data_IF_716260872153
#
_entry.id   IF_716260872153
#
_cell.length_a   1.000
_cell.length_b   1.000
_cell.length_c   1.000
_cell.angle_alpha   90.00
_cell.angle_beta   90.00
_cell.angle_gamma   90.00
#
_symmetry.space_group_name_H-M   'P 1'
#
loop_
_entity.id
_entity.type
_entity.pdbx_description
1 polymer ?
#
# COMPACT_ATOMS: atom_id res chain seq x y z
N UNK A 1 30.04 8.70 -3.99
CA UNK A 1 28.19 9.09 -4.16
C UNK A 1 27.57 8.06 -5.22
N UNK A 2 27.03 7.36 -4.76
CA UNK A 2 26.43 5.62 -5.74
C UNK A 2 24.96 6.52 -6.52
N UNK A 3 24.87 6.44 -7.61
CA UNK A 3 23.92 7.01 -8.31
C UNK A 3 22.72 6.39 -9.19
N UNK A 4 21.50 6.29 -8.20
CA UNK A 4 20.53 5.26 -8.46
C UNK A 4 19.48 6.05 -9.24
N UNK A 5 19.08 5.00 -10.76
CA UNK A 5 18.47 5.82 -11.35
C UNK A 5 17.07 5.07 -11.37
N UNK A 6 16.21 5.35 -11.22
CA UNK A 6 14.66 5.16 -10.83
C UNK A 6 13.90 5.25 -12.58
N UNK A 7 12.90 4.57 -13.00
CA UNK A 7 11.86 5.35 -13.44
C UNK A 7 10.92 5.92 -13.26
N UNK A 8 9.91 6.16 -14.29
CA UNK A 8 8.82 7.20 -14.70
C UNK A 8 7.38 5.90 -14.42
N UNK A 9 7.50 4.72 -14.29
CA UNK A 9 6.27 3.50 -14.34
C UNK A 9 5.19 4.07 -13.63
N UNK A 10 5.36 3.67 -12.42
CA UNK A 10 4.32 4.27 -11.53
C UNK A 10 3.83 5.79 -11.07
N UNK A 11 4.79 6.52 -11.08
CA UNK A 11 4.45 8.12 -10.94
C UNK A 11 3.74 8.44 -12.67
N UNK A 12 4.22 7.80 -13.29
CA UNK A 12 3.04 8.26 -14.64
C UNK A 12 1.47 7.39 -14.35
N UNK A 13 1.35 6.22 -13.68
CA UNK A 13 0.34 5.58 -13.87
C UNK A 13 -0.62 5.95 -12.46
N UNK A 14 0.26 6.47 -11.34
CA UNK A 14 -0.70 7.00 -10.22
C UNK A 14 -0.65 8.39 -10.15
N UNK A 15 -1.72 8.83 -9.10
CA UNK A 15 -1.44 10.20 -8.91
C UNK A 15 -1.66 10.00 -7.24
N UNK A 16 -1.95 8.83 -6.97
CA UNK A 16 -2.09 8.63 -5.05
C UNK A 16 -1.80 6.92 -5.31
N UNK A 17 -0.93 6.68 -4.01
CA UNK A 17 -1.22 5.31 -4.16
C UNK A 17 0.02 5.19 -3.08
N UNK A 18 0.26 3.70 -2.52
CA UNK A 18 1.12 3.36 -1.50
C UNK A 18 2.48 3.27 -2.09
N UNK A 19 2.34 2.30 -3.09
CA UNK A 19 3.53 2.46 -4.47
C UNK A 19 4.65 3.74 -5.02
N UNK A 20 3.57 4.74 -5.11
CA UNK A 20 4.12 5.76 -5.34
C UNK A 20 5.24 6.70 -4.26
N UNK A 21 4.09 6.44 -3.00
CA UNK A 21 4.64 6.92 -2.08
C UNK A 21 5.40 6.40 -1.50
N UNK A 22 6.05 5.16 -1.28
CA UNK A 22 6.94 4.15 -1.03
C UNK A 22 8.15 5.03 -1.62
N UNK A 23 8.09 5.38 -2.99
CA UNK A 23 8.95 5.62 -3.65
C UNK A 23 9.64 6.79 -3.72
N UNK A 24 8.48 7.45 -3.55
CA UNK A 24 8.70 9.09 -3.24
C UNK A 24 9.38 9.44 -1.85
N UNK A 25 9.14 8.66 -0.70
CA UNK A 25 9.73 8.89 0.41
C UNK A 25 11.50 7.92 0.28
N UNK A 26 11.59 6.95 -0.30
CA UNK A 26 12.44 6.67 -0.63
C UNK A 26 13.44 7.53 -1.72
N UNK A 27 13.21 7.86 -2.35
CA UNK A 27 14.36 9.02 -3.38
C UNK A 27 14.44 10.17 -2.51
N UNK A 28 13.75 10.47 -1.80
CA UNK A 28 14.01 12.02 -1.29
C UNK A 28 14.16 11.85 0.07
N UNK A 29 14.53 10.89 0.44
CA UNK A 29 14.95 10.78 1.65
C UNK A 29 17.02 9.94 1.76
N UNK A 30 17.32 9.87 0.96
CA UNK A 30 18.30 8.65 0.39
C UNK A 30 19.28 10.01 1.23
N UNK A 31 20.76 9.41 2.00
CA UNK A 31 21.61 9.99 2.57
C UNK A 31 22.45 10.80 1.54
N UNK A 32 21.62 12.41 1.76
CA UNK A 32 23.11 13.32 1.17
C UNK A 32 24.34 12.89 0.84
N UNK A 33 25.39 12.87 0.25
CA UNK A 33 26.91 12.81 -0.06
C UNK A 33 27.04 10.96 -0.01
N UNK A 34 26.38 9.81 -0.33
CA UNK A 34 26.39 9.00 -0.36
C UNK A 34 25.48 8.56 -1.49
N UNK A 35 24.42 8.75 -1.61
CA UNK A 35 23.46 8.54 -2.38
C UNK A 35 22.91 9.37 -3.45
N UNK A 36 22.30 9.50 -4.49
CA UNK A 36 21.45 10.80 -5.67
C UNK A 36 20.96 9.77 -6.13
N UNK A 37 19.34 9.99 -6.13
CA UNK A 37 18.14 9.26 -6.69
C UNK A 37 18.57 10.17 -8.38
N UNK A 38 17.83 10.11 -9.33
CA UNK A 38 17.59 9.93 -10.70
C UNK A 38 16.21 9.87 -11.22
N UNK A 39 15.56 10.33 -11.55
CA UNK A 39 14.12 9.92 -11.97
C UNK A 39 13.61 10.77 -13.48
N UNK A 40 14.25 10.16 -14.62
CA UNK A 40 14.01 10.90 -15.74
C UNK A 40 12.55 10.79 -15.91
N UNK A 41 12.03 11.88 -16.11
CA UNK A 41 10.66 11.67 -16.47
C UNK A 41 10.16 13.29 -16.97
N UNK A 42 9.25 13.84 -18.14
CA UNK A 42 8.88 15.23 -18.39
C UNK A 42 7.88 15.50 -17.76
N UNK A 43 6.69 14.73 -17.79
CA UNK A 43 5.44 14.76 -17.09
C UNK A 43 5.09 14.07 -15.99
N UNK A 44 4.81 14.83 -14.98
CA UNK A 44 4.59 14.06 -13.31
C UNK A 44 3.06 14.64 -13.06
N UNK A 45 2.07 14.20 -12.68
CA UNK A 45 0.74 14.65 -12.00
C UNK A 45 1.12 13.70 -10.46
N UNK A 46 1.68 13.52 -10.06
CA UNK A 46 2.11 12.53 -8.83
C UNK A 46 2.27 13.06 -7.90
N UNK A 47 1.21 13.27 -6.68
CA UNK A 47 0.96 14.11 -5.73
C UNK A 47 2.31 14.22 -4.94
N UNK A 48 2.85 12.93 -4.71
CA UNK A 48 4.04 12.97 -3.16
C UNK A 48 4.82 13.60 -3.97
N UNK A 49 5.42 13.46 -5.40
CA UNK A 49 6.38 13.73 -5.97
C UNK A 49 6.06 15.92 -6.15
N UNK A 50 5.14 16.12 -6.61
CA UNK A 50 4.86 17.48 -6.78
C UNK A 50 4.62 18.23 -5.66
N UNK A 51 3.63 17.83 -4.74
CA UNK A 51 3.04 18.99 -3.66
C UNK A 51 3.75 17.94 -2.17
N UNK A 52 4.38 17.30 -2.32
CA UNK A 52 4.60 17.04 -0.74
C UNK A 52 6.55 17.05 -0.91
N UNK A 53 7.21 16.96 -2.05
CA UNK A 53 8.45 17.27 -1.97
C UNK A 53 8.44 18.21 -3.10
N UNK A 54 8.23 18.57 -3.75
CA UNK A 54 7.57 20.09 -4.33
C UNK A 54 8.42 20.08 -5.47
N UNK A 55 8.32 19.50 -6.47
CA UNK A 55 9.49 19.11 -7.47
C UNK A 55 8.33 19.10 -8.52
N UNK A 56 8.71 20.29 -9.26
CA UNK A 56 7.73 20.69 -10.99
C UNK A 56 8.30 19.90 -11.87
N UNK A 57 6.98 19.62 -12.44
CA UNK A 57 7.10 18.54 -13.81
C UNK A 57 6.10 19.23 -14.42
N UNK A 58 5.98 19.24 -15.68
CA UNK A 58 5.36 19.49 -16.69
C UNK A 58 3.95 19.09 -16.73
N UNK A 59 2.81 19.58 -17.20
CA UNK A 59 1.61 18.86 -17.35
C UNK A 59 0.79 19.59 -18.18
N UNK A 60 -0.12 18.48 -18.76
CA UNK A 60 -0.83 18.88 -20.25
C UNK A 60 -1.89 19.50 -19.80
N UNK A 61 -2.45 20.37 -20.12
CA UNK A 61 -3.77 21.10 -19.55
C UNK A 61 -4.79 20.26 -20.36
N UNK A 62 -4.45 19.64 -21.96
CA UNK A 62 -5.16 19.19 -22.82
C UNK A 62 -4.54 17.82 -23.75
N UNK A 63 -5.14 16.78 -23.36
CA UNK A 63 -6.91 16.80 -23.57
C UNK A 63 -7.73 16.90 -22.09
N UNK A 64 -8.87 17.18 -21.94
CA UNK A 64 -9.02 16.70 -21.10
C UNK A 64 -9.80 15.42 -20.35
N UNK A 65 -9.44 14.53 -21.58
CA UNK A 65 -9.64 13.00 -21.19
C UNK A 65 -8.13 12.21 -20.88
N UNK A 66 -9.18 12.08 -19.09
CA UNK A 66 -7.60 11.21 -18.07
C UNK A 66 -6.88 10.37 -19.15
N UNK A 67 -7.46 9.37 -19.65
CA UNK A 67 -6.78 8.05 -20.30
C UNK A 67 -6.18 8.22 -21.34
N UNK A 68 -6.54 9.36 -22.29
CA UNK A 68 -5.38 10.07 -23.37
C UNK A 68 -4.29 10.66 -22.53
N UNK A 69 -4.30 11.05 -21.93
CA UNK A 69 -3.39 12.37 -21.09
C UNK A 69 -2.51 11.37 -20.55
N UNK A 70 -3.21 10.18 -19.70
CA UNK A 70 -2.07 9.21 -19.54
C UNK A 70 -1.06 8.54 -20.46
N UNK A 71 -2.29 8.54 -21.66
CA UNK A 71 -1.20 7.50 -22.49
C UNK A 71 -0.20 8.58 -23.38
N UNK A 72 -0.40 9.74 -23.32
CA UNK A 72 0.66 10.58 -23.85
C UNK A 72 1.35 10.59 -23.08
N UNK A 73 1.52 10.94 -21.45
CA UNK A 73 2.50 10.64 -20.75
C UNK A 73 3.59 9.92 -20.64
N UNK A 74 2.95 8.39 -20.73
CA UNK A 74 3.38 6.74 -20.46
C UNK A 74 4.29 6.84 -22.01
N UNK A 75 4.12 7.19 -23.12
CA UNK A 75 4.48 7.39 -23.61
C UNK A 75 6.35 8.18 -24.10
N UNK A 76 6.03 9.62 -23.63
CA UNK A 76 7.03 10.39 -23.47
C UNK A 76 8.26 10.04 -22.44
N UNK A 77 7.60 9.87 -21.06
CA UNK A 77 8.52 9.70 -20.07
C UNK A 77 9.09 8.20 -20.31
N UNK A 78 8.19 7.43 -21.15
CA UNK A 78 8.93 6.02 -21.27
C UNK A 78 10.20 5.54 -22.02
N UNK A 79 10.03 6.66 -23.36
CA UNK A 79 11.49 7.38 -24.10
C UNK A 79 12.12 8.02 -22.97
N UNK A 80 12.00 8.96 -22.36
CA UNK A 80 12.84 9.68 -21.56
C UNK A 80 13.68 8.45 -20.60
N UNK A 81 13.00 7.72 -19.86
CA UNK A 81 14.05 6.91 -19.13
C UNK A 81 14.50 5.73 -19.72
N UNK A 82 13.96 4.73 -21.15
CA UNK A 82 14.90 4.43 -21.91
C UNK A 82 15.85 4.81 -22.40
N UNK A 83 16.06 6.09 -22.52
CA UNK A 83 17.26 6.73 -23.05
C UNK A 83 18.38 6.67 -22.08
N UNK A 84 17.55 7.51 -20.75
CA UNK A 84 18.43 7.58 -19.34
C UNK A 84 19.01 6.15 -19.22
N UNK A 85 17.96 5.02 -19.24
CA UNK A 85 18.77 3.59 -18.84
C UNK A 85 19.92 3.30 -19.94
N UNK A 86 19.91 3.91 -21.03
CA UNK A 86 21.01 3.33 -21.80
C UNK A 86 21.85 4.59 -21.81
N UNK A 87 22.11 5.75 -21.65
CA UNK A 87 22.84 7.02 -21.68
C UNK A 87 23.55 7.68 -20.34
N UNK A 88 22.71 7.42 -19.45
CA UNK A 88 23.12 8.50 -18.89
C UNK A 88 24.28 7.54 -17.73
N UNK A 89 24.90 8.05 -16.72
CA UNK A 89 25.55 7.54 -15.85
C UNK A 89 24.99 7.37 -14.49
N UNK A 90 24.71 6.22 -14.02
CA UNK A 90 24.11 5.35 -13.03
C UNK A 90 24.71 3.94 -12.21
N UNK A 91 24.81 4.04 -11.14
CA UNK A 91 25.24 2.52 -10.54
C UNK A 91 24.18 1.45 -10.31
N UNK A 92 22.90 1.85 -10.06
CA UNK A 92 22.06 0.86 -9.81
C UNK A 92 20.70 1.26 -10.75
N UNK A 93 20.17 0.54 -11.06
CA UNK A 93 18.86 0.77 -11.75
C UNK A 93 17.54 -0.06 -10.76
N UNK A 94 17.01 1.00 -10.18
CA UNK A 94 15.82 0.75 -9.60
C UNK A 94 14.44 0.88 -10.06
N UNK A 95 13.47 -0.03 -10.58
CA UNK A 95 11.98 0.41 -11.89
C UNK A 95 11.53 0.29 -10.59
N UNK A 96 10.11 1.19 -10.68
CA UNK A 96 9.39 1.58 -10.19
C UNK A 96 7.71 0.54 -10.14
N UNK A 97 7.63 -0.57 -10.94
CA UNK A 97 6.95 -1.26 -11.16
C UNK A 97 7.60 -2.56 -12.71
N UNK A 98 6.74 -3.59 -13.19
CA UNK A 98 6.91 -4.21 -13.80
C UNK A 98 7.20 -4.32 -14.95
N UNK A 99 7.03 -3.43 -15.71
CA UNK A 99 7.12 -3.12 -17.04
C UNK A 99 8.98 -3.87 -17.43
N UNK A 100 9.21 -4.56 -18.50
CA UNK A 100 10.42 -4.76 -18.26
C UNK A 100 11.40 -4.15 -19.44
N UNK A 101 10.69 -2.98 -19.57
CA UNK A 101 11.40 -2.21 -21.20
C UNK A 101 13.09 -1.97 -21.21
N UNK A 102 13.20 -1.99 -19.96
CA UNK A 102 15.05 -1.36 -19.39
C UNK A 102 15.63 -2.91 -19.21
N UNK A 103 15.32 -3.80 -19.77
CA UNK A 103 15.84 -4.84 -18.82
C UNK A 103 17.28 -5.79 -19.71
N UNK A 104 16.92 -5.47 -21.55
CA UNK A 104 17.89 -5.21 -22.24
C UNK A 104 19.21 -4.23 -22.43
N UNK A 105 18.42 -3.25 -22.21
CA UNK A 105 19.50 -2.20 -21.80
C UNK A 105 20.67 -2.31 -20.72
N UNK A 106 20.07 -2.10 -19.70
CA UNK A 106 20.38 -2.55 -18.42
C UNK A 106 21.79 -3.76 -18.00
N UNK A 107 20.78 -5.11 -18.83
CA UNK A 107 21.99 -5.86 -18.91
C UNK A 107 23.24 -5.77 -19.95
N UNK A 108 22.82 -5.32 -21.04
CA UNK A 108 23.77 -4.77 -21.89
C UNK A 108 24.97 -3.99 -21.46
N UNK A 109 24.36 -3.00 -20.12
CA UNK A 109 26.09 -2.28 -19.48
C UNK A 109 26.00 -2.58 -18.47
N UNK A 110 25.71 -4.00 -17.79
CA UNK A 110 26.04 -4.74 -17.09
C UNK A 110 25.90 -3.97 -15.35
N UNK A 111 24.87 -2.81 -15.74
CA UNK A 111 24.34 -2.65 -14.46
C UNK A 111 23.78 -3.32 -13.26
N UNK A 112 23.85 -3.83 -12.23
CA UNK A 112 23.10 -4.28 -11.22
C UNK A 112 21.59 -3.70 -11.07
N UNK A 113 20.69 -4.30 -11.24
CA UNK A 113 18.89 -4.04 -11.02
C UNK A 113 18.59 -4.69 -9.53
N UNK A 114 17.89 -3.63 -8.93
CA UNK A 114 16.94 -4.33 -7.90
C UNK A 114 15.42 -3.94 -7.57
N UNK A 115 15.20 -4.82 -7.25
CA UNK A 115 13.64 -4.67 -7.64
C UNK A 115 12.76 -4.98 -6.43
N UNK A 116 11.90 -4.00 -6.63
CA UNK A 116 11.17 -4.04 -4.59
C UNK A 116 10.01 -5.02 -5.39
N UNK A 117 9.11 -5.61 -4.45
CA UNK A 117 8.42 -6.59 -4.44
C UNK A 117 7.35 -6.20 -3.45
N UNK A 118 6.09 -5.24 -4.06
CA UNK A 118 5.18 -5.27 -2.90
C UNK A 118 4.25 -5.68 -2.39
N UNK A 119 3.63 -6.75 -3.12
CA UNK A 119 2.48 -7.97 -2.55
C UNK A 119 3.22 -9.43 -3.88
N UNK A 120 2.52 -10.33 -3.63
CA UNK A 120 2.34 -11.28 -4.69
C UNK A 120 0.43 -11.25 -5.03
N UNK A 121 -0.20 -10.38 -4.86
CA UNK A 121 -1.44 -10.84 -4.54
C UNK A 121 -2.10 -11.08 -6.15
N UNK A 122 -1.68 -10.98 -7.05
CA UNK A 122 -2.35 -11.54 -8.60
C UNK A 122 -1.72 -12.71 -8.42
N UNK A 123 -0.59 -13.25 -8.23
CA UNK A 123 -0.42 -14.55 -8.23
C UNK A 123 -0.96 -15.67 -7.08
N UNK A 124 -1.37 -14.84 -5.96
CA UNK A 124 -2.19 -15.60 -5.06
C UNK A 124 -3.78 -15.30 -5.39
N UNK A 125 -4.27 -14.80 -6.34
CA UNK A 125 -5.46 -14.01 -6.45
C UNK A 125 -5.46 -14.10 -7.82
N UNK A 126 -5.68 -15.08 -8.83
CA UNK A 126 -5.31 -14.70 -10.42
C UNK A 126 -6.62 -14.72 -10.57
N UNK A 127 -8.20 -14.92 -9.63
CA UNK A 127 -9.36 -14.45 -10.38
C UNK A 127 -10.02 -13.30 -10.23
N UNK A 128 -8.78 -12.33 -9.08
CA UNK A 128 -9.17 -10.80 -9.30
C UNK A 128 -8.60 -9.94 -10.29
N UNK A 129 -7.61 -10.64 -11.21
CA UNK A 129 -6.80 -9.97 -12.24
C UNK A 129 -7.56 -9.96 -13.83
N UNK A 130 -7.29 -8.65 -14.72
CA UNK A 130 -7.85 -8.92 -15.57
C UNK A 130 -7.08 -9.46 -16.73
N UNK A 131 -7.88 -10.74 -17.33
CA UNK A 131 -7.19 -11.70 -18.58
C UNK A 131 -6.01 -11.23 -19.46
N UNK A 132 -6.19 -9.72 -19.80
CA UNK A 132 -4.98 -9.11 -20.66
C UNK A 132 -3.94 -8.20 -19.84
N UNK A 133 -4.13 -8.59 -18.39
CA UNK A 133 -2.74 -7.66 -17.35
C UNK A 133 -1.65 -8.67 -17.63
N UNK A 134 -0.94 -8.01 -18.12
CA UNK A 134 0.78 -8.87 -18.15
C UNK A 134 1.84 -8.16 -16.87
N UNK A 135 1.31 -8.13 -15.94
CA UNK A 135 1.65 -7.73 -14.68
C UNK A 135 2.58 -8.99 -14.27
N UNK A 136 1.60 -10.04 -14.40
CA UNK A 136 2.18 -11.51 -13.84
C UNK A 136 3.30 -11.78 -14.21
N UNK A 137 3.01 -12.04 -16.00
CA UNK A 137 4.44 -12.95 -16.01
C UNK A 137 5.55 -11.68 -16.25
N UNK A 138 5.66 -10.07 -16.39
CA UNK A 138 6.51 -9.16 -16.50
C UNK A 138 7.13 -9.44 -15.26
N UNK A 139 6.47 -9.60 -14.09
CA UNK A 139 7.16 -9.34 -12.93
C UNK A 139 7.74 -11.03 -12.57
N UNK A 140 7.18 -12.03 -12.70
CA UNK A 140 7.91 -13.45 -12.79
C UNK A 140 9.45 -13.41 -13.81
N UNK A 141 8.87 -12.25 -14.51
CA UNK A 141 10.81 -12.05 -15.74
C UNK A 141 11.36 -11.67 -15.18
N UNK A 142 10.95 -9.93 -14.14
CA UNK A 142 11.81 -9.44 -13.37
C UNK A 142 12.42 -10.03 -12.08
N UNK A 143 11.61 -11.09 -11.69
CA UNK A 143 12.22 -11.47 -10.35
C UNK A 143 13.12 -12.37 -10.63
N UNK A 144 13.17 -13.03 -11.65
CA UNK A 144 14.53 -14.39 -12.42
C UNK A 144 14.99 -13.46 -12.37
N UNK A 145 15.65 -12.47 -13.30
CA UNK A 145 16.65 -11.47 -13.72
C UNK A 145 17.01 -10.65 -12.79
N UNK A 146 16.36 -10.32 -11.70
CA UNK A 146 16.92 -9.17 -10.83
C UNK A 146 18.47 -9.82 -10.46
N UNK A 147 19.33 -9.00 -10.03
CA UNK A 147 20.20 -9.36 -9.12
C UNK A 147 19.86 -8.86 -7.55
N UNK A 148 19.26 -8.45 -7.25
CA UNK A 148 18.62 -8.12 -5.77
C UNK A 148 17.37 -7.63 -6.07
N UNK A 149 16.41 -8.27 -4.81
CA UNK A 149 14.80 -8.31 -4.07
C UNK A 149 14.73 -7.49 -3.14
N UNK A 150 13.96 -6.52 -3.57
CA UNK A 150 13.55 -5.87 -1.92
C UNK A 150 11.66 -6.88 -1.97
N UNK A 151 11.63 -7.21 -0.60
CA UNK A 151 10.52 -8.01 -0.32
C UNK A 151 9.88 -6.68 0.63
N UNK A 152 8.96 -6.46 0.58
CA UNK A 152 8.64 -5.59 1.81
C UNK A 152 7.48 -6.00 3.09
N UNK A 153 7.59 -7.80 3.50
CA UNK A 153 7.60 -8.47 4.23
C UNK A 153 7.91 -9.73 4.10
N UNK A 154 8.24 -10.22 5.09
CA UNK A 154 8.77 -11.89 5.17
C UNK A 154 7.37 -12.71 4.60
N UNK A 155 6.12 -12.57 4.42
CA UNK A 155 5.09 -13.10 3.76
C UNK A 155 5.44 -13.27 2.54
N UNK A 156 5.98 -11.49 2.04
CA UNK A 156 6.18 -11.38 0.41
C UNK A 156 7.16 -12.15 0.07
N UNK A 157 8.30 -11.75 0.78
CA UNK A 157 9.62 -13.01 0.66
C UNK A 157 9.13 -14.68 0.39
N UNK A 158 8.23 -15.06 1.29
CA UNK A 158 8.32 -16.24 1.78
C UNK A 158 7.60 -16.63 0.67
N UNK A 159 6.09 -16.23 -0.35
CA UNK A 159 5.68 -16.35 -1.48
C UNK A 159 6.20 -16.38 -2.80
N UNK A 160 7.29 -15.05 -2.81
CA UNK A 160 8.16 -15.10 -3.92
C UNK A 160 9.07 -16.60 -4.20
N UNK A 161 9.84 -17.28 -2.67
CA UNK A 161 10.22 -18.00 -2.91
C UNK A 161 9.57 -19.67 -3.45
N UNK A 162 8.08 -19.60 -2.80
CA UNK A 162 7.08 -20.82 -2.84
C UNK A 162 6.63 -20.42 -4.34
N UNK A 163 6.62 -19.81 -5.39
CA UNK A 163 5.59 -19.35 -6.14
C UNK A 163 6.51 -19.66 -7.43
N UNK A 164 7.77 -18.72 -7.22
CA UNK A 164 8.72 -18.78 -8.23
C UNK A 164 10.13 -19.23 -7.76
N UNK A 165 10.22 -20.11 -7.13
CA UNK A 165 11.62 -21.18 -6.78
C UNK A 165 13.00 -19.55 -6.40
N UNK A 166 12.40 -18.80 -6.11
CA UNK A 166 13.76 -17.25 -5.99
C UNK A 166 14.45 -18.05 -4.99
N UNK A 167 15.67 -17.75 -5.45
CA UNK A 167 17.03 -17.78 -3.61
C UNK A 167 16.59 -16.86 -3.45
N UNK A 168 16.29 -17.66 -1.78
CA UNK A 168 16.08 -16.39 -0.94
C UNK A 168 17.22 -15.37 -0.24
N UNK A 169 18.62 -16.09 -0.73
CA UNK A 169 20.17 -14.83 -0.76
C UNK A 169 19.39 -13.82 -1.23
N UNK A 170 19.25 -14.08 -2.80
CA UNK A 170 18.54 -12.95 -3.48
C UNK A 170 17.28 -12.14 -2.54
N UNK A 171 16.67 -12.30 -1.42
CA UNK A 171 15.76 -11.55 -0.95
C UNK A 171 15.84 -10.63 0.23
N UNK A 172 16.49 -9.48 0.48
CA UNK A 172 16.12 -8.43 1.47
C UNK A 172 14.76 -8.50 1.81
N UNK A 173 14.12 -8.03 3.44
CA UNK A 173 13.10 -7.99 3.65
C UNK A 173 13.20 -6.13 3.91
N UNK A 174 12.24 -5.39 3.74
CA UNK A 174 12.39 -4.47 3.96
C UNK A 174 11.25 -3.69 4.26
N UNK A 175 10.21 -3.48 5.20
CA UNK A 175 9.15 -2.99 5.55
C UNK A 175 9.09 -1.66 5.15
N UNK A 176 7.95 -1.44 4.80
CA UNK A 176 7.30 0.01 4.82
C UNK A 176 7.50 0.94 5.79
N UNK A 177 8.20 1.92 5.96
CA UNK A 177 8.15 3.30 6.84
C UNK A 177 6.89 3.92 6.73
N UNK A 178 6.12 4.75 7.31
CA UNK A 178 5.38 5.95 7.78
C UNK A 178 5.87 6.85 8.10
N UNK A 179 5.80 7.83 7.64
CA UNK A 179 5.33 9.52 7.87
C UNK A 179 4.10 9.68 8.58
N UNK A 180 4.72 10.44 9.65
CA UNK A 180 2.74 10.32 10.45
C UNK A 180 2.21 11.95 9.55
N UNK A 181 1.46 11.82 8.90
CA UNK A 181 0.48 13.03 8.43
C UNK A 181 -0.42 13.76 10.08
N UNK A 182 -0.63 15.06 10.01
CA UNK A 182 -1.20 16.04 11.11
C UNK A 182 -2.93 15.63 10.72
N UNK A 183 -3.61 15.20 11.61
CA UNK A 183 -4.79 14.40 11.83
C UNK A 183 -5.45 16.41 11.93
N UNK A 184 -6.79 16.63 10.63
CA UNK A 184 -7.79 17.49 11.22
C UNK A 184 -8.13 17.36 12.43
N UNK A 185 -8.42 18.42 12.89
CA UNK A 185 -9.27 18.61 14.48
C UNK A 185 -10.44 18.00 14.62
N UNK A 186 -11.17 18.13 13.51
CA UNK A 186 -12.59 17.62 13.59
C UNK A 186 -12.79 16.09 13.72
N UNK A 187 -14.11 16.45 14.45
CA UNK A 187 -14.24 14.55 14.13
C UNK A 187 -15.40 14.79 13.16
N UNK A 188 -15.76 13.64 12.37
CA UNK A 188 -16.47 13.28 11.45
C UNK A 188 -17.69 12.71 11.58
N UNK A 189 -17.24 11.89 12.58
CA UNK A 189 -18.53 10.84 12.76
C UNK A 189 -18.45 10.52 14.34
N UNK A 190 -19.53 10.04 15.22
CA UNK A 190 -19.75 9.52 16.12
C UNK A 190 -18.99 8.75 16.84
N UNK A 191 -19.92 7.45 16.46
CA UNK A 191 -19.85 6.17 16.69
C UNK A 191 -19.44 5.16 15.71
N UNK A 192 -18.34 4.49 15.03
CA UNK A 192 -18.09 4.13 13.94
C UNK A 192 -16.66 3.03 14.01
N UNK A 193 -17.10 2.12 13.51
CA UNK A 193 -15.45 1.73 12.42
C UNK A 193 -15.07 1.79 11.49
N UNK A 194 -13.75 2.03 11.20
CA UNK A 194 -13.44 2.58 10.07
C UNK A 194 -12.93 1.33 9.39
N UNK A 195 -13.21 1.15 8.09
CA UNK A 195 -12.62 0.59 7.02
C UNK A 195 -11.97 1.37 5.90
N UNK A 196 -11.06 0.93 5.59
CA UNK A 196 -10.04 2.03 3.96
C UNK A 196 -9.90 0.72 3.36
N UNK A 197 -10.03 1.83 1.75
CA UNK A 197 -9.50 0.88 1.23
C UNK A 197 -10.64 0.26 -0.18
N UNK A 198 -9.97 -0.62 -1.17
CA UNK A 198 -11.11 -1.03 -2.13
C UNK A 198 -11.99 -2.12 -1.76
N UNK A 199 -13.03 -2.37 -1.88
CA UNK A 199 -14.11 -3.60 -0.93
C UNK A 199 -14.44 -5.13 -2.15
N UNK A 200 -13.16 -5.56 -2.89
CA UNK A 200 -13.12 -6.41 -3.89
C UNK A 200 -12.52 -7.69 -3.53
N UNK A 201 -13.20 -8.98 -3.75
CA UNK A 201 -12.65 -10.10 -3.55
C UNK A 201 -11.78 -10.89 -2.68
N UNK A 202 -10.54 -10.40 -2.31
CA UNK A 202 -9.55 -10.81 -1.80
C UNK A 202 -9.94 -10.23 0.38
N UNK A 203 -10.09 -8.94 -0.02
CA UNK A 203 -10.37 -7.77 0.61
C UNK A 203 -11.29 -8.35 1.44
N UNK A 204 -12.35 -9.20 1.10
CA UNK A 204 -12.95 -9.79 2.35
C UNK A 204 -14.15 -8.71 2.90
N UNK A 205 -14.26 -7.61 2.50
CA UNK A 205 -15.75 -6.66 3.34
C UNK A 205 -16.70 -7.21 3.27
N UNK A 206 -17.13 -8.12 2.10
CA UNK A 206 -18.67 -8.10 1.86
C UNK A 206 -18.97 -9.85 3.16
N UNK A 207 -18.24 -10.18 2.90
CA UNK A 207 -18.41 -11.75 3.99
C UNK A 207 -18.31 -11.25 5.47
N UNK A 208 -17.09 -10.41 5.64
CA UNK A 208 -17.03 -9.33 7.30
C UNK A 208 -18.19 -9.15 7.74
N UNK A 209 -18.78 -7.76 6.80
CA UNK A 209 -20.14 -7.12 6.88
C UNK A 209 -20.95 -8.05 7.00
N UNK A 210 -21.31 -9.18 6.23
CA UNK A 210 -22.60 -9.92 6.81
C UNK A 210 -22.03 -10.80 8.18
N UNK A 211 -21.04 -11.01 8.36
CA UNK A 211 -20.77 -11.61 10.06
C UNK A 211 -21.10 -10.59 10.84
N UNK A 212 -20.56 -9.61 10.71
CA UNK A 212 -20.73 -8.53 12.16
C UNK A 212 -22.22 -8.30 12.18
N UNK A 213 -23.65 -8.36 10.74
CA UNK A 213 -24.38 -7.68 10.79
C UNK A 213 -25.35 -8.30 12.28
N UNK A 214 -26.01 -9.00 13.08
CA UNK A 214 -26.06 -9.16 14.28
C UNK A 214 -26.31 -8.21 15.50
N UNK A 215 -24.29 -7.19 15.52
CA UNK A 215 -24.04 -6.33 16.12
C UNK A 215 -24.68 -5.08 15.70
N UNK A 216 -25.32 -4.76 15.16
CA UNK A 216 -26.00 -4.04 14.78
C UNK A 216 -27.38 -3.94 15.01
N UNK A 217 -27.54 -4.74 15.93
CA UNK A 217 -28.75 -5.05 16.91
C UNK A 217 -28.67 -4.88 17.83
N UNK A 218 -27.58 -5.20 18.77
CA UNK A 218 -27.16 -4.42 20.04
C UNK A 218 -26.32 -3.47 20.41
N UNK A 219 -26.15 -2.67 19.21
CA UNK A 219 -25.78 -1.37 18.99
C UNK A 219 -26.05 -0.57 17.74
N UNK A 220 -27.64 -0.06 18.27
CA UNK A 220 -28.17 0.31 16.92
C UNK A 220 -27.86 1.99 16.68
N UNK A 221 -26.44 2.39 17.57
CA UNK A 221 -25.54 4.02 17.07
C UNK A 221 -24.92 3.43 15.95
N UNK A 222 -24.42 2.03 16.12
CA UNK A 222 -23.37 1.46 15.19
C UNK A 222 -23.18 1.73 13.49
N UNK A 223 -21.99 2.69 13.00
CA UNK A 223 -22.17 3.15 11.62
C UNK A 223 -20.62 2.23 11.63
N UNK A 224 -20.32 1.86 9.72
CA UNK A 224 -19.53 1.89 9.23
C UNK A 224 -19.21 2.61 8.25
N UNK A 225 -18.28 3.14 8.76
CA UNK A 225 -17.05 4.28 7.64
C UNK A 225 -16.70 3.60 6.78
N UNK A 226 -16.52 3.68 5.33
CA UNK A 226 -16.04 3.13 4.40
C UNK A 226 -14.89 4.40 3.56
N UNK A 227 -14.07 4.07 3.56
CA UNK A 227 -13.18 5.26 2.42
C UNK A 227 -13.13 4.25 1.03
N UNK A 228 -12.25 4.72 -0.01
CA UNK A 228 -11.91 4.34 -1.06
C UNK A 228 -12.95 4.47 -2.04
N UNK A 229 -13.23 3.73 -3.23
CA UNK A 229 -14.57 3.81 -3.87
C UNK A 229 -15.60 4.21 -3.50
N UNK A 230 -16.45 5.01 -4.17
CA UNK A 230 -17.99 4.79 -3.84
C UNK A 230 -18.72 3.35 -3.80
N UNK A 231 -19.84 3.62 -3.36
CA UNK A 231 -20.46 2.51 -3.19
C UNK A 231 -21.40 1.74 -4.48
N UNK A 232 -20.62 0.96 -5.00
CA UNK A 232 -21.49 0.20 -5.79
C UNK A 232 -22.65 0.18 -6.44
N UNK A 233 -23.73 0.00 -7.29
CA UNK A 233 -24.99 -0.23 -7.06
C UNK A 233 -25.36 -1.44 -6.39
N UNK A 234 -24.69 -2.42 -7.25
CA UNK A 234 -24.78 -3.98 -6.17
C UNK A 234 -25.01 -3.58 -4.91
N UNK A 235 -23.56 -3.32 -4.05
CA UNK A 235 -23.50 -3.07 -2.82
C UNK A 235 -25.08 -2.58 -2.11
N UNK A 236 -25.24 -0.93 -2.71
CA UNK A 236 -26.15 -0.63 -2.24
C UNK A 236 -27.56 -1.65 -2.11
N UNK A 237 -28.17 -2.11 -3.51
CA UNK A 237 -28.87 -3.36 -3.21
C UNK A 237 -28.61 -3.92 -2.20
N UNK A 238 -27.57 -4.71 -2.08
CA UNK A 238 -27.26 -5.85 -0.92
C UNK A 238 -27.51 -5.01 0.34
N UNK A 239 -26.82 -3.82 0.59
CA UNK A 239 -27.62 -2.90 1.93
C UNK A 239 -28.61 -2.75 1.93
N UNK A 240 -29.39 -2.34 1.28
CA UNK A 240 -31.07 -2.58 1.58
C UNK A 240 -31.84 -3.64 1.62
N UNK A 241 -31.40 -5.01 0.73
CA UNK A 241 -32.04 -6.48 1.68
C UNK A 241 -31.51 -6.81 2.69
N UNK A 242 -30.36 -6.42 3.37
CA UNK A 242 -30.00 -6.65 4.57
C UNK A 242 -30.44 -5.42 5.91
N UNK A 243 -30.96 -4.76 5.23
CA UNK A 243 -31.64 -3.62 5.84
C UNK A 243 -30.76 -2.99 7.12
N UNK A 244 -29.29 -2.28 6.15
CA UNK A 244 -28.27 -1.80 7.31
C UNK A 244 -28.14 -0.28 6.43
N UNK A 245 -28.12 0.03 4.87
CA UNK A 245 -27.93 1.41 4.64
C UNK A 245 -27.96 2.71 5.18
N UNK A 246 -28.44 2.63 6.07
CA UNK A 246 -28.45 3.95 7.16
C UNK A 246 -27.34 3.42 8.26
N UNK A 247 -26.54 2.58 8.21
CA UNK A 247 -25.06 2.22 9.04
C UNK A 247 -23.93 2.64 8.44
N UNK A 248 -24.25 2.19 6.60
CA UNK A 248 -22.92 2.05 5.60
C UNK A 248 -22.72 3.72 5.64
N UNK A 249 -21.48 4.07 5.91
CA UNK A 249 -21.36 5.64 5.14
C UNK A 249 -19.88 5.81 4.13
N UNK A 250 -20.08 6.09 3.14
CA UNK A 250 -18.71 6.52 2.72
C UNK A 250 -18.53 8.02 2.72
N UNK A 251 -16.88 8.05 2.59
CA UNK A 251 -16.54 9.44 2.23
C UNK A 251 -14.79 9.56 1.47
N UNK A 252 -14.59 9.93 0.94
CA UNK A 252 -13.31 10.68 -0.31
C UNK A 252 -12.42 11.77 0.98
N UNK A 253 -12.04 10.73 1.55
CA UNK A 253 -11.12 12.19 2.32
C UNK A 253 -9.74 12.16 2.17
N UNK A 254 -9.35 13.48 2.32
CA UNK A 254 -8.01 13.58 1.81
C UNK A 254 -7.13 13.41 3.62
N UNK A 255 -5.63 13.20 3.42
CA UNK A 255 -4.80 12.78 4.87
C UNK A 255 -4.94 13.39 5.74
N UNK A 256 -5.53 14.38 6.13
CA UNK A 256 -5.84 15.22 7.38
C UNK A 256 -6.95 14.48 8.00
N UNK A 257 -7.78 14.40 6.91
CA UNK A 257 -9.21 13.98 7.15
C UNK A 257 -9.39 12.34 7.67
N UNK A 258 -8.42 11.59 6.63
CA UNK A 258 -7.79 10.26 7.11
C UNK A 258 -7.56 9.71 8.74
N UNK A 259 -6.46 10.96 8.74
CA UNK A 259 -5.82 11.26 10.14
C UNK A 259 -7.40 11.15 11.51
N UNK A 260 -7.98 12.02 10.85
CA UNK A 260 -9.31 12.33 12.33
C UNK A 260 -9.96 10.86 11.46
N UNK A 261 -10.38 10.23 11.08
CA UNK A 261 -11.06 9.08 10.88
C UNK A 261 -10.61 7.63 11.33
N UNK A 262 -9.33 8.29 11.61
CA UNK A 262 -8.59 6.99 12.66
C UNK A 262 -8.88 7.11 14.01
N UNK A 263 -7.79 8.76 14.31
CA UNK A 263 -8.32 9.16 15.41
C UNK A 263 -9.27 8.66 16.44
N UNK A 264 -10.41 9.27 15.66
CA UNK A 264 -12.14 8.56 16.05
C UNK A 264 -12.97 7.71 16.10
N UNK A 265 -12.39 6.88 15.53
CA UNK A 265 -13.08 5.45 15.10
C UNK A 265 -13.15 4.34 16.18
N UNK A 266 -13.74 3.82 16.48
CA UNK A 266 -13.81 2.77 17.70
C UNK A 266 -12.89 1.91 17.51
N UNK A 267 -12.57 1.42 16.50
CA UNK A 267 -11.82 0.36 15.80
C UNK A 267 -11.69 0.57 13.98
N UNK A 268 -10.10 0.39 13.71
CA UNK A 268 -10.04 0.35 12.39
C UNK A 268 -10.10 -1.10 11.91
N UNK A 269 -10.73 -1.77 11.11
CA UNK A 269 -10.71 -3.10 10.48
C UNK A 269 -10.36 -3.17 9.38
N UNK A 270 -9.44 -4.51 9.41
CA UNK A 270 -8.88 -5.02 8.38
C UNK A 270 -9.05 -6.93 7.46
N UNK A 271 -10.08 -6.89 7.26
CA UNK A 271 -10.61 -8.30 6.79
C UNK A 271 -9.68 -9.26 5.53
N UNK A 272 -8.82 -8.56 4.92
CA UNK A 272 -8.55 -8.95 3.99
C UNK A 272 -7.63 -10.24 4.27
N UNK A 273 -8.39 -11.24 3.48
CA UNK A 273 -7.43 -12.16 3.19
C UNK A 273 -5.95 -12.09 2.90
N UNK A 274 -5.70 -11.55 2.10
CA UNK A 274 -4.13 -10.93 1.78
C UNK A 274 -3.43 -9.70 1.50
N UNK A 275 -2.69 -9.47 1.99
CA UNK A 275 -1.67 -7.74 2.00
C UNK A 275 0.06 -8.57 1.46
N UNK A 276 0.01 -7.19 1.24
CA UNK A 276 2.12 -7.38 0.80
C UNK A 276 2.18 -6.94 2.01
N UNK A 277 1.83 -5.69 2.40
CA UNK A 277 2.01 -5.12 3.85
C UNK A 277 1.07 -4.42 5.11
N UNK A 278 0.27 -3.80 4.07
CA UNK A 278 -0.78 -3.21 4.95
C UNK A 278 -0.54 -2.01 6.27
N UNK A 279 -0.28 -0.62 4.82
CA UNK A 279 0.29 0.50 5.65
C UNK A 279 -1.27 0.85 6.38
N UNK A 280 -2.49 1.41 6.45
CA UNK A 280 -3.53 1.50 6.77
C UNK A 280 -3.17 0.83 8.00
N UNK A 281 -2.82 -0.44 8.49
CA UNK A 281 -1.80 -0.53 10.16
C UNK A 281 -1.52 0.52 10.59
N UNK A 282 -0.29 0.97 9.82
CA UNK A 282 0.55 2.01 10.74
C UNK A 282 -0.44 3.37 10.96
N UNK A 283 -0.38 3.67 9.89
CA UNK A 283 -2.07 4.54 9.61
C UNK A 283 -2.78 4.93 10.98
N UNK A 284 -3.37 3.90 11.47
CA UNK A 284 -3.91 3.24 12.54
C UNK A 284 -3.57 3.45 13.54
N UNK A 285 -2.23 3.13 13.92
CA UNK A 285 -1.31 3.06 15.24
C UNK A 285 -0.61 4.37 15.17
N UNK A 286 -0.35 4.94 14.10
CA UNK A 286 0.05 6.21 14.26
C UNK A 286 -1.21 7.42 14.96
N UNK A 287 -1.98 7.31 14.71
CA UNK A 287 -3.66 8.11 14.89
C UNK A 287 -4.48 7.48 16.40
N UNK A 288 -3.41 6.73 16.90
CA UNK A 288 -4.38 5.99 17.91
C UNK A 288 -5.18 5.26 17.86
N UNK A 289 -5.30 4.24 16.78
CA UNK A 289 -6.58 3.81 16.38
C UNK A 289 -6.43 2.06 17.19
N UNK A 290 -7.43 1.82 17.42
CA UNK A 290 -7.08 -0.01 17.86
C UNK A 290 -7.41 -0.19 16.95
N UNK A 291 -6.99 -1.30 16.21
CA UNK A 291 -6.82 -2.20 15.29
C UNK A 291 -7.19 -3.78 15.70
N UNK A 292 -8.47 -4.04 15.03
CA UNK A 292 -8.79 -5.75 14.41
C UNK A 292 -8.99 -6.01 13.12
N UNK A 293 -7.63 -7.04 12.97
CA UNK A 293 -7.34 -7.56 11.76
C UNK A 293 -7.82 -9.20 11.28
N UNK A 294 -8.08 -9.77 9.89
CA UNK A 294 -7.52 -11.35 9.88
C UNK A 294 -6.33 -11.80 10.27
N UNK A 295 -6.20 -12.83 10.98
CA UNK A 295 -5.11 -13.42 11.33
C UNK A 295 -4.48 -14.17 9.90
N UNK A 296 -4.60 -13.28 9.06
CA UNK A 296 -3.82 -13.94 7.83
C UNK A 296 -2.60 -12.75 7.58
N UNK A 297 -2.06 -13.52 6.16
CA UNK A 297 -0.75 -13.03 5.17
C UNK A 297 -0.13 -12.01 6.25
N UNK A 298 0.46 -10.84 5.92
CA UNK A 298 2.01 -10.33 6.44
C UNK A 298 1.01 -9.54 8.05
N UNK A 299 -0.24 -9.29 8.28
CA UNK A 299 -0.85 -8.59 9.15
C UNK A 299 -0.09 -9.31 10.66
N UNK A 300 0.26 -10.40 11.19
CA UNK A 300 0.42 -10.70 12.29
C UNK A 300 2.20 -10.27 12.35
N UNK A 301 2.79 -10.15 10.98
CA UNK A 301 3.98 -9.91 11.15
C UNK A 301 3.85 -8.51 11.38
N UNK A 302 3.26 -7.24 10.70
CA UNK A 302 3.40 -6.28 11.38
C UNK A 302 2.94 -5.31 12.52
N UNK A 303 1.43 -6.02 12.54
CA UNK A 303 0.69 -5.65 14.16
C UNK A 303 1.16 -6.08 15.69
N UNK A 304 1.92 -7.61 15.60
CA UNK A 304 2.06 -8.26 16.65
C UNK A 304 0.98 -8.27 17.62
N UNK A 305 1.07 -8.00 18.58
CA UNK A 305 0.09 -7.81 19.93
C UNK A 305 -0.08 -6.62 19.96
N UNK A 306 -0.21 -5.70 19.36
CA UNK A 306 -0.92 -4.68 18.80
C UNK A 306 -2.43 -4.23 18.12
N UNK A 307 -2.97 -5.77 17.67
CA UNK A 307 -3.75 -5.76 17.00
C UNK A 307 -4.70 -6.49 18.08
N UNK A 308 -6.30 -6.95 17.51
CA UNK A 308 -6.89 -7.96 17.60
C UNK A 308 -7.21 -8.65 16.70
N UNK A 309 -7.34 -9.88 16.64
CA UNK A 309 -7.28 -10.83 15.42
C UNK A 309 -8.59 -12.16 15.39
N UNK A 310 -9.43 -12.25 14.25
CA UNK A 310 -9.86 -13.09 13.96
C UNK A 310 -9.81 -13.79 12.82
N UNK A 311 -10.02 -15.23 12.67
CA UNK A 311 -10.28 -15.88 11.46
C UNK A 311 -11.28 -15.30 9.88
N UNK A 312 -10.36 -14.88 9.43
CA UNK A 312 -11.60 -14.47 7.96
C UNK A 312 -12.14 -15.76 7.10
N UNK A 313 -12.02 -16.57 7.87
CA UNK A 313 -12.88 -17.39 7.48
C UNK A 313 -14.20 -17.89 7.64
N UNK A 314 -14.53 -17.60 9.37
CA UNK A 314 -15.37 -18.10 10.19
C UNK A 314 -15.96 -16.72 10.84
N UNK A 315 -17.30 -17.11 10.57
CA UNK A 315 -17.74 -15.72 10.88
C UNK A 315 -18.21 -15.62 12.62
N UNK A 316 -18.30 -16.40 13.11
CA UNK A 316 -17.95 -16.52 14.79
C UNK A 316 -17.31 -15.50 15.03
N UNK A 317 -16.08 -16.33 14.52
CA UNK A 317 -14.34 -15.56 15.23
C UNK A 317 -14.77 -14.01 14.93
N UNK A 318 -15.42 -13.16 13.28
CA UNK A 318 -15.19 -12.11 12.84
C UNK A 318 -16.02 -11.15 14.02
N UNK A 319 -17.12 -11.81 14.23
CA UNK A 319 -18.11 -11.16 15.48
C UNK A 319 -18.02 -11.43 16.96
N UNK A 320 -17.55 -12.13 17.37
CA UNK A 320 -16.52 -12.18 18.73
C UNK A 320 -15.42 -11.19 19.20
N UNK A 321 -14.75 -11.10 18.23
CA UNK A 321 -13.22 -10.34 17.77
C UNK A 321 -13.76 -8.26 18.19
N UNK A 322 -14.83 -8.47 17.18
CA UNK A 322 -16.02 -6.90 16.62
C UNK A 322 -16.07 -6.31 18.53
N UNK A 323 -16.65 -7.73 19.00
CA UNK A 323 -17.73 -7.16 20.11
C UNK A 323 -16.94 -6.89 21.40
N UNK A 324 -15.94 -8.19 21.14
CA UNK A 324 -14.96 -7.78 22.44
C UNK A 324 -14.36 -6.95 22.27
N UNK A 325 -14.05 -5.90 20.82
CA UNK A 325 -13.20 -4.46 21.12
C UNK A 325 -13.98 -3.71 21.00
N UNK A 326 -15.05 -3.33 20.73
CA UNK A 326 -16.74 -2.57 20.91
C UNK A 326 -17.12 -2.50 22.31
N UNK A 327 -16.56 -3.49 22.86
CA UNK A 327 -17.60 -3.59 24.41
C UNK A 327 -16.91 -3.11 25.75
N UNK A 328 -14.77 -3.03 25.40
CA UNK A 328 -13.85 -2.73 26.16
C UNK A 328 -13.52 -1.69 25.98
N UNK A 329 -13.57 -0.56 26.47
CA UNK A 329 -12.82 0.80 26.41
C UNK A 329 -11.45 0.42 26.93
N UNK A 330 -11.20 -0.12 27.83
CA UNK A 330 -9.93 -0.64 28.73
C UNK A 330 -9.03 -1.53 27.54
N UNK A 331 -10.04 -2.28 26.48
CA UNK A 331 -8.83 -3.35 26.22
C UNK A 331 -8.34 -1.98 24.45
N UNK A 332 -9.09 -1.29 23.81
CA UNK A 332 -9.35 0.02 22.93
C UNK A 332 -8.18 0.72 23.53
N UNK A 333 -7.84 0.92 24.94
CA UNK A 333 -6.51 1.86 25.05
C UNK A 333 -5.46 1.34 25.40
N UNK A 334 -5.38 -0.44 26.09
CA UNK A 334 -4.27 -0.84 25.67
C UNK A 334 -3.81 -1.15 24.04
N UNK A 335 -4.78 -1.42 23.09
CA UNK A 335 -4.06 -1.46 22.08
C UNK A 335 -3.52 -0.78 21.32
N UNK A 336 -4.26 0.83 21.78
CA UNK A 336 -3.70 2.17 21.66
C UNK A 336 -1.90 2.50 21.93
N UNK A 337 -2.11 1.96 23.39
CA UNK A 337 -0.40 2.08 23.92
C UNK A 337 0.59 1.08 23.18
N UNK A 338 -0.16 -0.17 22.98
CA UNK A 338 0.34 -1.36 21.79
C UNK A 338 0.82 -0.53 20.60
N UNK A 339 0.01 -0.16 19.96
CA UNK A 339 -0.12 0.37 18.51
C UNK A 339 1.13 1.90 18.53
N UNK A 340 0.84 2.62 19.30
CA UNK A 340 1.75 3.64 19.72
C UNK A 340 3.21 3.26 19.55
N UNK A 341 3.40 2.31 20.36
CA UNK A 341 5.33 1.65 20.71
C UNK A 341 5.67 0.42 18.88
N UNK A 342 4.60 -0.25 18.84
CA UNK A 342 4.60 -0.66 17.57
C UNK A 342 4.99 -0.05 16.16
N UNK A 343 4.53 1.26 16.22
CA UNK A 343 4.64 1.83 14.80
C UNK A 343 5.94 2.30 15.00
N UNK A 344 7.22 2.88 16.13
CA UNK A 344 8.38 2.72 15.79
C UNK A 344 9.31 1.97 15.20
N UNK A 345 8.69 0.95 14.91
CA UNK A 345 9.16 -0.25 14.32
C UNK A 345 9.58 -0.20 13.04
N UNK A 346 8.46 1.17 12.19
CA UNK A 346 7.90 1.22 10.68
C UNK A 346 8.66 2.46 10.76
N UNK A 347 9.47 3.08 11.40
CA UNK A 347 10.11 4.48 10.85
C UNK A 347 10.40 4.43 8.90
N UNK A 348 10.25 5.95 8.94
CA UNK A 348 10.82 6.23 7.12
C UNK A 348 12.44 6.13 7.37
N UNK A 349 13.01 6.17 8.36
CA UNK A 349 13.97 6.77 8.50
C UNK A 349 15.21 4.65 8.28
N UNK A 350 14.26 3.96 9.20
CA UNK A 350 14.91 2.57 9.15
C UNK A 350 14.42 1.89 7.35
N UNK A 351 13.43 2.47 7.02
CA UNK A 351 13.16 1.51 5.85
C UNK A 351 14.43 2.12 4.54
N UNK A 352 14.51 3.41 4.44
CA UNK A 352 15.50 4.54 3.94
C UNK A 352 16.84 3.99 4.09
N UNK A 353 17.29 3.49 5.52
CA UNK A 353 18.36 2.92 5.89
C UNK A 353 18.57 1.55 5.36
N UNK A 354 17.75 1.17 5.40
CA UNK A 354 17.52 -0.74 4.91
C UNK A 354 17.84 -1.02 3.58
N UNK A 355 17.29 -0.14 2.90
CA UNK A 355 17.08 0.14 1.25
C UNK A 355 18.79 0.51 0.94
N UNK A 356 19.03 1.81 1.59
CA UNK A 356 20.62 1.61 1.35
C UNK A 356 21.42 0.59 1.44
N UNK A 357 21.70 -0.16 2.73
CA UNK A 357 22.17 -1.80 3.08
C UNK A 357 22.16 -2.24 1.65
N UNK A 358 21.29 -2.08 0.99
CA UNK A 358 21.31 -3.32 -0.37
C UNK A 358 21.70 -2.26 -1.29
N UNK A 359 21.80 -1.07 -1.55
CA UNK A 359 22.38 -0.81 -2.20
C UNK A 359 24.25 -0.67 -2.62
N UNK A 360 24.54 -0.62 -1.05
CA UNK A 360 25.80 -0.86 -0.56
C UNK A 360 26.74 -1.99 -0.98
N UNK A 361 25.75 -3.19 -0.81
CA UNK A 361 26.20 -4.57 -1.62
C UNK A 361 26.46 -4.79 -2.82
N UNK A 362 25.52 -3.70 -3.67
CA UNK A 362 25.76 -4.02 -5.09
C UNK A 362 26.61 -2.87 -5.81
#
# INVERSE_FOLDING_TARGET
MKKILYDNQMFTFQRFGGVTRYFADLMYNLPAGEFVADIPMRYCENHYVTETYGHKYETISFPKNYRIKRRIYAFVNNHISKFAAKYNDYDIFHPTYFSPYFLKTVKKRQKPFVLTIHDMTFERYPQDVLIYDRTIPHKKRLIAEADHIIAVSENTKRDIVELLGTDPSKISVVHHGYRPIAAASDKLFDRYVLYVGERKGYKNFLPWLSAIRPIFNLDPGLKIVCTGSPFTHAEQKLFARWNISDRLLHISANDAQMASLYRHALCFVFPSHYEGFGIPILEAFHNGCPVCLSNASCFPEVAGDAAMFFNPNDAQSMQDTLKEILASSTLREELRRKGALRSKDFSLERMVEQTCNVYRKL
#
